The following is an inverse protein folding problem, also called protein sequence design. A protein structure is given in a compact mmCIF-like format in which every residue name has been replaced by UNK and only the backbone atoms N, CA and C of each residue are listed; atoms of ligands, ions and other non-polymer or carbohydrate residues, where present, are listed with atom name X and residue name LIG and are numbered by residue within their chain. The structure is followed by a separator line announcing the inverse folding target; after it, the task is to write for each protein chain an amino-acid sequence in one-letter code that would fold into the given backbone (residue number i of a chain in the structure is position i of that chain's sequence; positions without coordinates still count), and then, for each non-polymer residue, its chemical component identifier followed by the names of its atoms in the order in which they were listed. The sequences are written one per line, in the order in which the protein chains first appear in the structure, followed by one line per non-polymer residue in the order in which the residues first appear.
data_IF_353778081148
#
_entry.id   IF_353778081148
#
_cell.length_a   1.000
_cell.length_b   1.000
_cell.length_c   1.000
_cell.angle_alpha   90.00
_cell.angle_beta   90.00
_cell.angle_gamma   90.00
#
_symmetry.space_group_name_H-M   'P 1'
#
loop_
_entity.id
_entity.type
_entity.pdbx_description
1 polymer ?
#
# COMPACT_ATOMS: atom_id res chain seq x y z
N UNK A 1 64.75 17.63 -29.24
CA UNK A 1 63.59 16.70 -29.45
C UNK A 1 63.18 16.70 -27.96
N UNK A 2 61.49 17.56 -28.88
CA UNK A 2 60.30 18.10 -28.54
C UNK A 2 59.51 16.64 -27.60
N UNK A 3 58.77 16.81 -26.65
CA UNK A 3 58.15 15.75 -25.77
C UNK A 3 56.30 15.76 -26.71
N UNK A 4 55.70 14.84 -26.15
CA UNK A 4 54.42 14.72 -26.48
C UNK A 4 53.71 13.81 -25.05
N UNK A 5 53.39 14.03 -23.89
CA UNK A 5 52.70 13.01 -23.09
C UNK A 5 50.90 13.21 -23.74
N UNK A 6 50.59 12.04 -24.35
CA UNK A 6 49.10 11.87 -24.56
C UNK A 6 48.44 11.35 -23.18
N UNK A 7 47.92 12.69 -22.61
CA UNK A 7 46.89 12.88 -21.79
C UNK A 7 45.47 11.88 -22.18
N UNK A 8 45.61 10.38 -21.45
CA UNK A 8 44.32 9.55 -21.38
C UNK A 8 43.18 9.71 -20.47
N UNK A 9 42.52 11.25 -21.58
CA UNK A 9 41.13 11.37 -20.21
C UNK A 9 40.47 9.98 -19.97
N UNK A 10 40.30 9.88 -18.68
CA UNK A 10 39.14 9.02 -18.22
C UNK A 10 38.08 9.04 -18.37
N UNK A 11 37.33 8.72 -19.57
CA UNK A 11 36.47 8.66 -19.89
C UNK A 11 35.24 8.04 -18.60
N UNK A 12 34.69 8.83 -17.66
CA UNK A 12 33.90 7.54 -16.82
C UNK A 12 32.73 8.02 -17.55
N UNK A 13 32.23 7.01 -17.52
CA UNK A 13 30.63 6.90 -18.57
C UNK A 13 29.78 6.17 -16.74
N UNK A 14 29.22 8.07 -16.64
CA UNK A 14 28.42 7.81 -15.47
C UNK A 14 27.28 7.35 -15.82
N UNK A 15 26.71 5.87 -15.70
CA UNK A 15 25.44 5.55 -16.08
C UNK A 15 24.53 5.84 -14.97
N UNK A 16 23.59 7.06 -15.17
CA UNK A 16 22.55 7.34 -14.04
C UNK A 16 21.66 6.44 -14.49
N UNK A 17 21.41 5.58 -14.17
CA UNK A 17 20.89 4.12 -13.98
C UNK A 17 19.04 5.00 -13.11
N UNK A 18 18.05 5.71 -13.99
CA UNK A 18 16.78 6.23 -14.21
C UNK A 18 16.17 4.93 -13.81
N UNK A 19 16.30 4.37 -12.64
CA UNK A 19 15.30 3.31 -11.90
C UNK A 19 13.98 4.11 -11.82
N UNK A 20 13.23 4.09 -12.98
CA UNK A 20 11.96 4.55 -13.07
C UNK A 20 10.84 4.01 -11.89
N UNK A 21 10.51 5.04 -11.20
CA UNK A 21 9.58 4.23 -10.13
C UNK A 21 8.36 3.73 -10.98
N UNK A 22 8.05 2.44 -11.35
CA UNK A 22 6.69 2.11 -12.31
C UNK A 22 6.54 1.15 -11.20
N UNK A 23 5.54 2.05 -10.41
CA UNK A 23 4.77 1.18 -9.77
C UNK A 23 3.34 0.47 -10.55
N UNK A 24 3.54 -1.22 -10.67
CA UNK A 24 3.13 -2.09 -11.39
C UNK A 24 1.67 -2.72 -10.33
N UNK A 25 0.12 -2.54 -10.89
CA UNK A 25 -0.29 -2.91 -10.60
C UNK A 25 -0.19 -4.48 -10.68
N UNK A 26 -0.25 -5.64 -9.48
CA UNK A 26 -0.23 -7.08 -9.46
C UNK A 26 -1.64 -7.37 -9.90
N UNK A 27 -1.26 -7.96 -11.49
CA UNK A 27 -2.95 -9.29 -11.64
C UNK A 27 -3.42 -10.41 -11.28
N UNK A 28 -4.52 -11.25 -11.37
CA UNK A 28 -4.16 -12.13 -10.63
C UNK A 28 -4.55 -12.13 -8.99
N UNK A 29 -4.46 -10.97 -8.34
CA UNK A 29 -4.86 -11.04 -6.57
C UNK A 29 -6.39 -11.06 -6.89
N UNK A 30 -6.84 -11.76 -6.23
CA UNK A 30 -8.35 -11.51 -5.77
C UNK A 30 -8.06 -10.69 -4.76
N UNK A 31 -8.96 -9.52 -4.33
CA UNK A 31 -9.08 -8.57 -3.25
C UNK A 31 -10.63 -8.66 -2.37
N UNK A 32 -10.55 -9.03 -1.18
CA UNK A 32 -11.63 -9.08 -0.42
C UNK A 32 -11.87 -7.37 0.86
N UNK A 33 -12.91 -7.28 0.96
CA UNK A 33 -12.75 -6.00 1.37
C UNK A 33 -14.33 -6.03 2.74
N UNK A 34 -13.76 -5.73 3.74
CA UNK A 34 -14.77 -5.51 4.85
C UNK A 34 -14.95 -4.46 5.72
N UNK A 35 -15.88 -3.68 5.18
CA UNK A 35 -16.13 -2.45 5.86
C UNK A 35 -16.42 -2.70 7.29
N UNK A 36 -16.67 -1.46 7.83
CA UNK A 36 -17.12 -1.12 9.87
C UNK A 36 -18.21 -0.63 9.48
N UNK A 37 -18.87 -1.14 10.49
CA UNK A 37 -20.13 0.02 10.94
C UNK A 37 -20.04 1.41 10.74
N UNK A 38 -18.79 2.61 10.62
CA UNK A 38 -18.52 3.47 10.36
C UNK A 38 -17.92 4.04 9.53
N UNK A 39 -17.17 3.03 8.67
CA UNK A 39 -16.25 3.59 7.30
C UNK A 39 -16.53 2.15 6.42
N UNK A 40 -15.97 3.03 5.45
CA UNK A 40 -16.17 1.96 4.00
C UNK A 40 -15.03 2.11 3.58
N UNK A 41 -14.65 1.06 2.80
CA UNK A 41 -13.19 0.69 1.80
C UNK A 41 -13.76 1.45 0.49
N UNK A 42 -13.22 2.41 0.15
CA UNK A 42 -14.15 3.03 -1.26
C UNK A 42 -13.24 2.33 -2.51
N UNK A 43 -11.96 1.81 -2.06
CA UNK A 43 -11.27 0.87 -3.10
C UNK A 43 -10.26 0.43 -2.91
N UNK A 44 -9.70 -0.35 -3.17
CA UNK A 44 -8.81 -1.33 -2.53
C UNK A 44 -7.49 -1.62 -3.59
N UNK A 45 -6.53 -1.82 -3.84
CA UNK A 45 -5.57 -2.42 -4.87
C UNK A 45 -4.08 -2.90 -4.39
N UNK A 46 -3.65 -3.77 -4.55
CA UNK A 46 -2.22 -4.27 -4.69
C UNK A 46 -1.18 -4.31 -5.31
N UNK A 47 0.22 -3.55 -5.39
CA UNK A 47 0.70 -3.05 -5.90
C UNK A 47 1.95 -3.47 -6.03
N UNK A 48 2.66 -3.49 -6.53
CA UNK A 48 4.81 -3.87 -6.88
C UNK A 48 5.21 -2.27 -6.54
N UNK A 49 6.07 -2.03 -6.39
CA UNK A 49 6.95 -0.78 -6.17
C UNK A 49 8.14 -0.77 -5.86
N UNK A 50 9.56 -1.04 -6.47
CA UNK A 50 10.72 -0.66 -6.22
C UNK A 50 11.24 -2.58 -5.45
N UNK A 51 10.46 -3.17 -5.91
CA UNK A 51 10.76 -4.83 -5.52
C UNK A 51 9.70 -5.17 -4.48
N UNK A 52 9.17 -4.40 -3.58
CA UNK A 52 8.24 -4.43 -2.02
C UNK A 52 6.77 -4.40 -3.26
N UNK A 53 5.59 -5.40 -2.35
CA UNK A 53 4.30 -5.16 -2.28
C UNK A 53 3.79 -4.71 -1.40
N UNK A 54 2.60 -3.91 -1.88
CA UNK A 54 1.72 -3.12 -0.88
C UNK A 54 0.65 -3.41 -1.66
N UNK A 55 -0.32 -3.12 -0.46
CA UNK A 55 -1.71 -3.09 -0.52
C UNK A 55 -2.53 -1.54 0.04
N UNK A 56 -2.87 -0.97 -0.71
CA UNK A 56 -3.21 0.56 -0.45
C UNK A 56 -5.31 1.03 -0.52
N UNK A 57 -5.54 1.83 -0.89
CA UNK A 57 -6.56 1.61 -0.52
C UNK A 57 -6.72 2.83 0.47
N UNK A 58 -8.17 3.59 0.50
CA UNK A 58 -8.98 4.85 0.72
C UNK A 58 -10.21 4.34 1.79
N UNK A 59 -9.69 5.15 2.74
CA UNK A 59 -11.20 4.76 3.82
C UNK A 59 -12.13 6.08 3.74
N UNK A 60 -13.84 5.88 3.94
CA UNK A 60 -14.61 7.53 4.55
C UNK A 60 -15.09 6.73 5.23
N UNK A 61 -15.79 7.63 6.07
CA UNK A 61 -17.22 7.84 7.16
C UNK A 61 -18.48 7.02 6.54
N UNK A 62 -18.72 6.60 6.36
CA UNK A 62 -19.98 6.04 6.02
C UNK A 62 -21.73 6.96 6.70
N UNK A 63 -22.03 8.04 6.20
CA UNK A 63 -22.65 8.39 7.12
C UNK A 63 -22.09 10.13 7.61
N UNK A 64 -23.01 10.33 8.59
CA UNK A 64 -22.45 11.42 8.77
C UNK A 64 -22.18 11.84 10.49
N UNK A 65 -21.18 10.89 10.66
CA UNK A 65 -20.61 11.24 12.28
C UNK A 65 -19.64 12.27 12.44
N UNK A 66 -20.07 12.86 13.48
CA UNK A 66 -19.67 14.33 14.13
C UNK A 66 -18.31 14.80 14.09
N UNK A 67 -17.46 13.65 14.60
CA UNK A 67 -15.64 13.44 14.62
C UNK A 67 -15.51 12.56 14.45
N UNK A 68 -13.75 12.99 13.97
CA UNK A 68 -12.78 12.10 13.24
C UNK A 68 -12.84 10.44 14.46
N UNK A 69 -12.97 9.45 13.19
CA UNK A 69 -12.66 8.14 13.38
C UNK A 69 -11.42 7.72 13.26
N UNK A 70 -10.52 7.53 15.16
CA UNK A 70 -9.31 6.14 14.89
C UNK A 70 -9.60 4.87 14.88
N UNK A 71 -9.03 4.35 13.32
CA UNK A 71 -8.72 2.98 12.83
C UNK A 71 -7.59 2.94 12.50
N UNK A 72 -7.35 1.49 12.39
CA UNK A 72 -6.64 0.91 11.61
C UNK A 72 -7.19 -0.12 10.34
N UNK A 73 -6.30 -0.39 9.70
CA UNK A 73 -6.83 -1.97 8.38
C UNK A 73 -6.09 -2.88 9.11
N UNK A 74 -6.52 -4.16 9.00
CA UNK A 74 -5.89 -5.32 9.09
C UNK A 74 -6.39 -6.43 8.14
N UNK A 75 -4.72 -6.81 7.43
CA UNK A 75 -4.60 -7.01 6.05
C UNK A 75 -3.98 -8.31 6.28
N UNK A 76 -4.83 -9.48 6.09
CA UNK A 76 -4.52 -11.29 5.17
C UNK A 76 -4.11 -11.49 3.81
N UNK A 77 -3.27 -12.17 3.48
CA UNK A 77 -2.68 -13.18 2.55
C UNK A 77 -3.43 -14.38 2.89
N UNK A 78 -3.93 -14.66 2.08
CA UNK A 78 -4.87 -16.05 2.05
C UNK A 78 -4.17 -16.85 0.75
N UNK A 79 -4.10 -17.71 1.14
CA UNK A 79 -3.32 -19.03 -0.31
C UNK A 79 -5.05 -19.20 -1.12
N UNK A 80 -5.00 -19.91 -2.00
CA UNK A 80 -5.55 -20.55 -2.49
C UNK A 80 -7.41 -21.38 -1.58
N UNK A 81 -6.31 -22.00 -1.17
CA UNK A 81 -7.37 -23.19 -0.10
C UNK A 81 -7.72 -22.37 1.64
N UNK A 82 -7.90 -20.61 1.82
CA UNK A 82 -8.85 -19.87 2.56
C UNK A 82 -7.23 -20.14 3.43
N UNK A 83 -5.97 -20.63 3.43
CA UNK A 83 -5.27 -20.84 4.74
C UNK A 83 -4.10 -19.48 4.68
N UNK A 84 -4.41 -18.85 5.76
CA UNK A 84 -3.30 -17.51 6.16
C UNK A 84 -2.05 -17.52 5.64
N UNK A 85 -1.67 -17.45 5.15
CA UNK A 85 0.16 -17.47 4.78
C UNK A 85 0.66 -16.13 5.31
N UNK A 86 0.42 -14.84 5.48
CA UNK A 86 0.64 -13.66 6.09
C UNK A 86 -0.32 -12.94 6.42
N UNK A 87 0.16 -12.23 7.74
CA UNK A 87 -0.81 -10.76 7.88
C UNK A 87 -0.08 -9.61 9.01
N UNK A 88 -0.41 -8.78 8.91
CA UNK A 88 -0.47 -7.27 8.98
C UNK A 88 -1.21 -6.32 9.13
N UNK A 89 -0.87 -5.02 9.58
CA UNK A 89 -1.85 -4.18 10.17
C UNK A 89 -1.42 -2.82 9.43
N UNK A 90 -2.22 -1.70 9.35
CA UNK A 90 -1.66 -0.66 9.54
C UNK A 90 -1.50 0.55 10.25
N UNK A 91 -0.32 1.40 10.49
CA UNK A 91 -0.60 2.76 11.78
C UNK A 91 -1.82 2.93 11.51
N UNK A 92 -2.24 3.68 13.19
CA UNK A 92 -3.33 4.14 13.17
C UNK A 92 -4.14 5.27 12.20
N UNK A 93 -4.47 5.39 11.44
CA UNK A 93 -5.63 6.14 10.16
C UNK A 93 -6.27 7.00 11.24
N UNK A 94 -6.74 8.52 10.97
CA UNK A 94 -7.53 9.23 11.54
C UNK A 94 -8.49 9.69 10.27
N UNK A 95 -9.70 9.33 9.83
CA UNK A 95 -10.73 9.32 9.21
C UNK A 95 -11.49 10.75 9.75
N UNK A 96 -11.86 11.42 8.75
CA UNK A 96 -12.13 12.98 8.82
C UNK A 96 -13.42 12.87 8.78
N UNK A 97 -14.30 13.22 9.35
CA UNK A 97 -15.70 13.81 9.68
C UNK A 97 -16.24 13.65 8.13
N UNK A 98 -17.03 12.71 7.82
CA UNK A 98 -18.22 13.18 6.50
C UNK A 98 -18.68 14.58 6.00
N UNK A 99 -17.84 15.30 4.90
CA UNK A 99 -18.24 16.39 4.23
C UNK A 99 -19.17 16.04 2.37
N UNK A 100 -20.30 16.66 2.66
CA UNK A 100 -20.33 16.73 1.54
C UNK A 100 -19.74 17.83 0.88
N UNK A 101 -19.20 17.97 -0.28
CA UNK A 101 -18.64 19.50 -0.89
C UNK A 101 -16.76 19.06 -1.52
N UNK A 102 -16.31 20.27 -1.26
CA UNK A 102 -14.87 20.24 -2.34
C UNK A 102 -13.95 19.84 -0.90
N UNK A 103 -13.13 18.74 -1.22
CA UNK A 103 -11.94 17.97 -0.30
C UNK A 103 -11.74 16.38 0.09
N UNK A 104 -10.96 16.22 -0.07
CA UNK A 104 -10.85 14.51 -0.18
C UNK A 104 -11.38 14.31 1.60
N UNK A 105 -13.08 13.60 1.47
CA UNK A 105 -13.35 12.98 1.98
C UNK A 105 -13.26 11.63 2.64
N UNK A 106 -11.65 11.24 2.82
CA UNK A 106 -11.48 10.23 2.50
C UNK A 106 -9.65 10.08 3.27
N UNK A 107 -9.64 9.08 3.88
CA UNK A 107 -7.84 8.63 4.03
C UNK A 107 -7.14 7.70 3.31
N UNK A 108 -5.84 7.43 2.96
CA UNK A 108 -5.55 6.54 2.40
C UNK A 108 -4.73 5.88 3.05
N UNK A 109 -4.70 4.41 3.04
CA UNK A 109 -4.02 3.65 3.93
C UNK A 109 -3.15 3.21 2.99
N UNK A 110 -1.68 2.72 3.45
CA UNK A 110 -0.47 2.04 2.60
C UNK A 110 0.60 0.98 3.38
N UNK A 111 -0.08 -0.36 3.41
CA UNK A 111 0.40 -1.30 4.17
C UNK A 111 1.11 -2.40 3.27
N UNK A 112 2.90 -2.50 3.95
CA UNK A 112 3.73 -3.76 3.23
C UNK A 112 3.11 -4.73 3.54
N UNK A 113 3.28 -5.68 2.26
CA UNK A 113 3.09 -7.12 2.44
C UNK A 113 4.50 -7.87 2.22
N UNK A 114 4.07 -9.22 2.36
CA UNK A 114 5.23 -10.09 2.45
C UNK A 114 5.21 -10.03 0.45
N UNK A 115 7.00 -10.15 0.68
CA UNK A 115 7.69 -9.56 -0.16
C UNK A 115 7.25 -10.75 -2.04
N UNK A 116 6.74 -12.30 -1.28
CA UNK A 116 5.97 -12.70 -2.40
C UNK A 116 4.99 -13.35 -1.85
N UNK A 117 4.15 -13.25 -3.23
CA UNK A 117 2.01 -13.31 -2.71
C UNK A 117 2.21 -14.21 -3.96
N UNK A 118 1.59 -15.79 -3.74
CA UNK A 118 1.61 -16.92 -4.17
C UNK A 118 0.36 -16.55 -5.18
N UNK A 119 0.68 -16.80 -6.76
CA UNK A 119 -0.33 -16.73 -7.18
C UNK A 119 -1.50 -17.61 -7.40
N UNK A 120 -2.61 -17.00 -7.42
CA UNK A 120 -4.12 -17.35 -7.04
C UNK A 120 -4.42 -16.79 -5.43
N UNK A 121 -3.50 -16.30 -4.86
CA UNK A 121 -3.90 -16.01 -3.64
C UNK A 121 -4.92 -14.85 -3.78
N UNK A 122 -5.44 -14.57 -2.56
CA UNK A 122 -6.79 -13.62 -1.44
C UNK A 122 -6.33 -12.68 -0.62
N UNK A 123 -6.30 -11.69 -0.90
CA UNK A 123 -5.89 -10.43 0.08
C UNK A 123 -7.43 -10.03 0.77
N UNK A 124 -7.05 -10.07 1.84
CA UNK A 124 -8.62 -10.03 3.10
C UNK A 124 -8.11 -8.29 3.21
N UNK A 125 -8.84 -7.15 3.49
CA UNK A 125 -8.63 -5.55 4.12
C UNK A 125 -9.93 -5.70 5.01
N UNK A 126 -9.58 -5.40 6.20
CA UNK A 126 -10.66 -5.77 6.77
C UNK A 126 -10.40 -3.99 7.57
N UNK A 127 -11.45 -3.36 8.12
CA UNK A 127 -10.94 -2.17 8.66
C UNK A 127 -11.69 -2.73 10.57
N UNK A 128 -11.01 -2.13 11.28
CA UNK A 128 -11.03 -2.78 12.93
C UNK A 128 -11.49 -1.20 13.36
N UNK A 129 -12.23 -1.09 14.51
CA UNK A 129 -12.10 0.15 15.57
C UNK A 129 -11.77 -0.06 16.99
N UNK A 130 -11.02 -1.14 17.43
CA UNK A 130 -10.04 -0.81 18.43
C UNK A 130 -8.78 -1.29 18.30
N UNK A 131 -7.83 -0.96 19.34
CA UNK A 131 -6.79 -1.02 19.37
C UNK A 131 -6.54 -2.81 19.77
N UNK A 132 -5.51 -3.64 18.64
CA UNK A 132 -5.09 -4.96 18.70
C UNK A 132 -4.59 -5.26 20.35
N UNK A 133 -5.28 -5.99 20.99
CA UNK A 133 -4.88 -6.40 22.69
C UNK A 133 -3.11 -6.56 22.08
N UNK A 134 -2.38 -5.99 22.45
CA UNK A 134 -0.60 -6.62 22.17
C UNK A 134 -0.71 -7.95 23.07
N UNK A 135 -1.00 -9.11 22.40
CA UNK A 135 -0.75 -10.52 22.85
C UNK A 135 1.02 -10.42 23.16
#
# INVERSE_FOLDING_TARGET
MKRKILNIVALSILAVIFSGCNANKIEGIAIDTHDSEKLDILWADVYQQNGEIWAYGALKQNGNYSAVIKTHVDIQVLSENGSIQYETFSNDLYVPKHRTGKGPGCVQFRVKLAADIPTGAKVNIKIHNNKHEQS
#
